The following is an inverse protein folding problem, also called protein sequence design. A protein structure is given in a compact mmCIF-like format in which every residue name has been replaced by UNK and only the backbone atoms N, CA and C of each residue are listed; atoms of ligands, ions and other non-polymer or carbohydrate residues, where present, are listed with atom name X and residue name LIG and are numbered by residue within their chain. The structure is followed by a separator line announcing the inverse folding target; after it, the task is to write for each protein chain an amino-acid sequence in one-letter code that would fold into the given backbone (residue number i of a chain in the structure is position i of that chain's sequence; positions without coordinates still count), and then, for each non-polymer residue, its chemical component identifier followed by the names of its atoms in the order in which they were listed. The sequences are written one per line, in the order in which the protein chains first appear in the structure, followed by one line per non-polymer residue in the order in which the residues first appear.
data_IF_102166760210
#
_entry.id   IF_102166760210
#
_cell.length_a   1.000
_cell.length_b   1.000
_cell.length_c   1.000
_cell.angle_alpha   90.00
_cell.angle_beta   90.00
_cell.angle_gamma   90.00
#
_symmetry.space_group_name_H-M   'P 1'
#
loop_
_entity.id
_entity.type
_entity.pdbx_description
1 polymer ?
#
# COMPACT_ATOMS: atom_id res chain seq x y z
N UNK A 1 -16.39 -0.51 -6.65
CA UNK A 1 -15.42 -0.07 -5.76
C UNK A 1 -15.87 1.67 -5.70
N UNK A 2 -16.00 1.42 -4.36
CA UNK A 2 -15.23 2.76 -3.55
C UNK A 2 -14.31 3.42 -3.83
N UNK A 3 -14.05 4.48 -4.80
CA UNK A 3 -12.78 5.38 -5.02
C UNK A 3 -12.07 4.87 -3.85
N UNK A 4 -10.58 4.58 -4.31
CA UNK A 4 -9.20 4.07 -3.12
C UNK A 4 -9.05 5.11 -1.98
N UNK A 5 -9.91 6.48 -2.39
CA UNK A 5 -9.85 7.23 -0.62
C UNK A 5 -10.77 7.29 -0.08
N UNK A 6 -11.65 5.99 -0.09
CA UNK A 6 -12.49 5.77 0.96
C UNK A 6 -11.77 4.43 1.60
N UNK A 7 -10.68 3.67 1.39
CA UNK A 7 -10.20 3.01 1.61
C UNK A 7 -8.99 3.15 2.66
N UNK A 8 -8.36 4.46 1.75
CA UNK A 8 -7.00 5.90 2.47
C UNK A 8 -7.42 6.05 3.83
N UNK A 9 -9.08 6.44 3.66
CA UNK A 9 -9.65 7.21 5.23
C UNK A 9 -9.86 6.69 5.90
N UNK A 10 -10.52 5.42 5.76
CA UNK A 10 -10.89 3.85 6.43
C UNK A 10 -9.01 3.34 7.42
N UNK A 11 -8.29 2.94 6.66
CA UNK A 11 -7.12 2.77 7.10
C UNK A 11 -6.76 3.74 7.98
N UNK A 12 -6.34 5.16 8.03
CA UNK A 12 -5.59 6.31 8.08
C UNK A 12 -6.55 6.60 9.63
N UNK A 13 -8.03 5.81 9.68
CA UNK A 13 -8.63 6.14 11.25
C UNK A 13 -8.44 5.36 12.23
N UNK A 14 -7.35 4.12 11.59
CA UNK A 14 -7.56 2.69 12.45
C UNK A 14 -5.97 2.85 13.59
N UNK A 15 -6.16 2.91 14.53
CA UNK A 15 -4.76 2.95 15.29
C UNK A 15 -3.72 1.90 15.12
N UNK A 16 -4.47 0.54 14.73
CA UNK A 16 -3.32 -0.44 14.47
C UNK A 16 -2.53 -0.28 13.19
N UNK A 17 -3.14 0.52 12.29
CA UNK A 17 -2.39 0.68 10.95
C UNK A 17 -1.27 1.61 11.26
N UNK A 18 -1.50 2.75 11.99
CA UNK A 18 -0.66 4.06 12.46
C UNK A 18 -0.03 3.08 13.34
N UNK A 19 0.10 2.14 14.23
CA UNK A 19 1.03 1.20 15.01
C UNK A 19 2.06 0.07 14.22
N UNK A 20 1.37 0.21 13.08
CA UNK A 20 2.20 -1.14 12.28
C UNK A 20 3.49 -0.18 11.67
N UNK A 21 4.49 -0.95 11.93
CA UNK A 21 6.20 -0.61 11.15
C UNK A 21 6.03 -1.26 10.18
N UNK A 22 5.51 -2.41 9.66
CA UNK A 22 5.68 -3.28 8.54
C UNK A 22 4.18 -3.40 7.66
N UNK A 23 4.20 -3.52 5.94
CA UNK A 23 3.18 -3.31 5.59
C UNK A 23 3.57 -4.80 4.74
N UNK A 24 2.84 -5.91 5.06
CA UNK A 24 2.79 -6.66 3.89
C UNK A 24 1.56 -7.02 2.87
N UNK A 25 2.11 -6.85 1.65
CA UNK A 25 1.70 -7.69 0.64
C UNK A 25 1.46 -8.73 -0.44
N UNK A 26 0.20 -9.53 -0.08
CA UNK A 26 0.22 -10.66 -0.94
C UNK A 26 -0.26 -10.54 -2.13
N UNK A 27 1.03 -11.19 -3.06
CA UNK A 27 0.86 -11.12 -4.73
C UNK A 27 0.42 -12.44 -4.92
N UNK A 28 -0.49 -12.65 -5.73
CA UNK A 28 -1.72 -14.07 -6.56
C UNK A 28 -0.16 -14.40 -7.48
N UNK A 29 -0.34 -15.68 -7.28
CA UNK A 29 0.94 -16.12 -8.20
C UNK A 29 0.24 -16.15 -9.53
N UNK A 30 1.00 -16.59 -10.74
CA UNK A 30 0.87 -16.50 -11.86
C UNK A 30 0.51 -14.94 -12.47
N UNK A 31 1.24 -13.78 -11.63
CA UNK A 31 0.52 -12.31 -12.15
C UNK A 31 2.05 -12.28 -13.27
N UNK A 32 1.95 -11.45 -14.08
CA UNK A 32 2.74 -10.61 -15.35
C UNK A 32 3.83 -10.14 -14.37
N UNK A 33 5.05 -10.21 -14.93
CA UNK A 33 6.18 -9.20 -14.25
C UNK A 33 5.72 -7.86 -14.23
N UNK A 34 5.11 -7.39 -15.49
CA UNK A 34 4.79 -5.78 -15.73
C UNK A 34 3.74 -5.86 -14.51
N UNK A 35 3.04 -5.80 -14.34
CA UNK A 35 1.77 -6.06 -13.35
C UNK A 35 2.37 -6.23 -11.83
N UNK A 36 3.12 -7.09 -11.75
CA UNK A 36 4.07 -6.98 -9.97
C UNK A 36 4.70 -5.55 -10.20
N UNK A 37 5.49 -4.90 -10.97
CA UNK A 37 6.52 -4.14 -11.51
C UNK A 37 5.09 -2.48 -11.15
N UNK A 38 4.20 -2.63 -11.86
CA UNK A 38 3.25 -1.80 -11.27
C UNK A 38 2.74 -2.15 -9.69
N UNK A 39 2.44 -2.88 -9.87
CA UNK A 39 1.72 -3.16 -8.17
C UNK A 39 2.62 -2.56 -7.03
N UNK A 40 3.73 -3.03 -7.12
CA UNK A 40 4.95 -2.72 -6.00
C UNK A 40 5.72 -0.71 -6.61
N UNK A 41 5.10 -0.42 -7.21
CA UNK A 41 5.70 0.83 -7.99
C UNK A 41 4.50 2.15 -7.24
N UNK A 42 3.20 1.60 -7.32
CA UNK A 42 2.10 2.37 -7.19
C UNK A 42 2.24 2.13 -5.32
N UNK A 43 2.72 1.02 -5.05
CA UNK A 43 2.39 1.15 -3.29
C UNK A 43 3.80 1.71 -2.48
N UNK A 44 5.38 1.72 -3.26
CA UNK A 44 6.34 2.43 -2.99
C UNK A 44 5.97 4.18 -2.71
N UNK A 45 5.51 4.64 -3.99
CA UNK A 45 5.20 6.03 -4.57
C UNK A 45 4.17 6.48 -4.01
N UNK A 46 2.80 6.22 -3.68
CA UNK A 46 1.63 6.52 -3.79
C UNK A 46 0.93 6.04 -2.28
N UNK A 47 1.05 4.84 -1.80
CA UNK A 47 0.22 4.10 -0.73
C UNK A 47 1.32 4.36 0.24
N UNK A 48 2.27 4.06 0.41
CA UNK A 48 3.45 4.10 1.25
C UNK A 48 3.50 5.39 2.19
N UNK A 49 3.86 6.58 1.35
CA UNK A 49 3.72 8.15 1.59
C UNK A 49 2.42 8.59 2.48
N UNK A 50 1.45 7.90 1.55
CA UNK A 50 -0.06 8.20 2.10
C UNK A 50 -0.30 8.11 3.35
N UNK A 51 0.62 6.62 3.83
CA UNK A 51 0.27 6.05 5.27
C UNK A 51 0.84 7.10 6.13
N UNK A 52 1.89 8.49 5.98
CA UNK A 52 3.53 8.87 6.58
C UNK A 52 4.81 7.48 6.91
N UNK A 53 4.70 6.42 5.87
CA UNK A 53 5.79 5.57 5.78
C UNK A 53 6.61 6.26 4.44
N UNK A 54 7.83 6.27 4.88
CA UNK A 54 9.14 6.91 4.25
C UNK A 54 9.69 5.54 2.99
N UNK A 55 9.95 4.92 2.25
CA UNK A 55 10.77 3.73 1.76
C UNK A 55 12.03 4.40 2.43
N UNK A 56 12.67 3.39 3.11
CA UNK A 56 14.25 3.25 2.89
C UNK A 56 14.91 2.81 1.80
N UNK A 57 16.10 4.06 2.03
CA UNK A 57 17.17 3.85 0.97
C UNK A 57 17.70 2.80 0.63
#
# INVERSE_FOLDING_TARGET
VGPADELAAALRADPAVQAADELAIALPDGLRPDDVTQILTDVARRLGPALGWSPSA
#
